data_IF_225392681793
#
_entry.id   IF_225392681793
#
_cell.length_a   1.000
_cell.length_b   1.000
_cell.length_c   1.000
_cell.angle_alpha   90.00
_cell.angle_beta   90.00
_cell.angle_gamma   90.00
#
_symmetry.space_group_name_H-M   'P 1'
#
loop_
_entity.id
_entity.type
_entity.pdbx_description
1 polymer ?
#
# COMPACT_ATOMS: atom_id res chain seq x y z
N UNK A 1 11.11 -34.19 -23.70
CA UNK A 1 11.57 -33.13 -24.68
C UNK A 1 11.24 -32.27 -23.57
N UNK A 2 12.15 -31.34 -23.49
CA UNK A 2 12.24 -30.45 -22.16
C UNK A 2 11.28 -28.63 -22.80
N UNK A 3 10.55 -28.59 -22.45
CA UNK A 3 9.22 -27.30 -22.43
C UNK A 3 10.46 -26.45 -22.35
N UNK A 4 11.15 -25.94 -22.95
CA UNK A 4 11.64 -24.67 -22.15
C UNK A 4 10.67 -23.45 -21.97
N UNK A 5 10.64 -22.97 -20.67
CA UNK A 5 9.37 -22.11 -20.74
C UNK A 5 10.12 -20.96 -21.48
N UNK A 6 9.33 -20.06 -22.11
CA UNK A 6 9.58 -19.50 -23.33
C UNK A 6 10.52 -17.75 -22.77
N UNK A 7 10.94 -17.90 -21.32
CA UNK A 7 11.23 -17.25 -20.27
C UNK A 7 12.70 -17.01 -19.94
N UNK A 8 13.27 -18.65 -20.35
CA UNK A 8 15.27 -18.95 -19.84
C UNK A 8 14.79 -21.01 -19.24
N UNK A 9 15.83 -21.38 -19.55
CA UNK A 9 16.58 -22.20 -18.89
C UNK A 9 16.09 -22.42 -17.46
N UNK A 10 15.92 -23.72 -16.59
CA UNK A 10 15.89 -24.08 -15.46
C UNK A 10 16.87 -23.36 -14.61
N UNK A 11 17.46 -23.62 -15.00
CA UNK A 11 19.63 -22.71 -14.40
C UNK A 11 19.30 -21.58 -14.39
N UNK A 12 18.43 -20.97 -15.74
CA UNK A 12 18.55 -19.57 -15.67
C UNK A 12 17.39 -19.12 -14.73
N UNK A 13 16.48 -19.58 -14.83
CA UNK A 13 15.54 -19.28 -13.54
C UNK A 13 16.06 -19.62 -12.39
N UNK A 14 16.79 -19.81 -12.07
CA UNK A 14 17.51 -20.31 -10.23
C UNK A 14 18.49 -18.94 -10.23
N UNK A 15 18.91 -18.31 -11.42
CA UNK A 15 20.27 -17.59 -11.27
C UNK A 15 19.06 -15.66 -10.64
N UNK A 16 19.25 -15.45 -9.39
CA UNK A 16 18.62 -13.78 -9.23
C UNK A 16 19.26 -13.05 -10.21
N UNK A 17 20.45 -13.24 -10.91
CA UNK A 17 21.03 -12.18 -11.70
C UNK A 17 21.02 -12.15 -13.26
N UNK A 18 19.58 -13.38 -14.08
CA UNK A 18 19.31 -13.93 -14.98
C UNK A 18 18.48 -12.30 -15.34
N UNK A 19 18.49 -11.75 -16.41
CA UNK A 19 17.63 -11.12 -16.50
C UNK A 19 17.30 -11.75 -17.91
N UNK A 20 15.58 -11.70 -17.70
CA UNK A 20 14.65 -12.27 -19.07
C UNK A 20 14.87 -11.71 -19.98
N UNK A 21 14.32 -11.89 -21.50
CA UNK A 21 14.48 -11.10 -22.67
C UNK A 21 13.36 -10.09 -22.20
N UNK A 22 13.34 -8.80 -22.37
CA UNK A 22 12.73 -7.28 -22.26
C UNK A 22 11.34 -7.35 -22.37
N UNK A 23 11.11 -8.27 -23.36
CA UNK A 23 9.28 -8.91 -24.28
C UNK A 23 8.80 -9.08 -23.20
N UNK A 24 9.37 -10.02 -21.67
CA UNK A 24 8.96 -10.64 -21.08
C UNK A 24 9.32 -10.70 -19.81
N UNK A 25 9.99 -9.34 -19.75
CA UNK A 25 10.65 -8.98 -18.14
C UNK A 25 9.97 -7.73 -17.74
N UNK A 26 9.32 -6.79 -18.87
CA UNK A 26 8.29 -5.76 -18.71
C UNK A 26 6.96 -6.06 -17.87
N UNK A 27 6.34 -7.28 -19.28
CA UNK A 27 4.59 -7.48 -18.45
C UNK A 27 5.07 -7.66 -17.07
N UNK A 28 6.01 -8.53 -16.99
CA UNK A 28 6.35 -9.25 -15.58
C UNK A 28 6.78 -8.42 -14.29
N UNK A 29 7.54 -6.77 -14.88
CA UNK A 29 7.01 -5.88 -13.60
C UNK A 29 5.81 -5.51 -13.52
N UNK A 30 5.30 -5.20 -14.70
CA UNK A 30 4.15 -4.23 -14.68
C UNK A 30 3.35 -5.34 -13.49
N UNK A 31 3.08 -6.60 -13.68
CA UNK A 31 2.35 -7.42 -12.95
C UNK A 31 3.06 -7.17 -11.58
N UNK A 32 4.29 -7.04 -11.14
CA UNK A 32 4.75 -7.49 -9.60
C UNK A 32 3.91 -5.57 -9.10
N UNK A 33 4.31 -4.57 -9.99
CA UNK A 33 3.40 -3.20 -9.49
C UNK A 33 1.78 -3.49 -9.40
N UNK A 34 1.17 -3.66 -10.53
CA UNK A 34 0.11 -4.19 -10.43
C UNK A 34 -0.36 -5.29 -8.78
N UNK A 35 0.45 -5.60 -8.65
CA UNK A 35 0.16 -6.86 -7.27
C UNK A 35 0.38 -5.91 -5.61
N UNK A 36 1.10 -5.02 -5.84
CA UNK A 36 1.76 -4.04 -5.29
C UNK A 36 1.22 -3.00 -4.38
N UNK A 37 0.43 -2.43 -5.92
CA UNK A 37 -0.27 -0.79 -5.73
C UNK A 37 -1.21 -0.76 -4.70
N UNK A 38 -2.07 -1.96 -4.07
CA UNK A 38 -3.25 -1.61 -3.24
C UNK A 38 -2.33 -1.70 -2.03
N UNK A 39 -1.31 -2.41 -1.63
CA UNK A 39 -0.91 -2.56 -0.55
C UNK A 39 -0.42 -1.10 0.01
N UNK A 40 0.78 -0.67 -1.18
CA UNK A 40 1.51 1.00 -0.76
C UNK A 40 0.86 1.96 -0.29
N UNK A 41 -0.39 2.10 -1.33
CA UNK A 41 -1.15 3.11 -1.49
C UNK A 41 -2.59 3.36 -0.10
N UNK A 42 -2.61 1.78 0.19
CA UNK A 42 -3.71 2.12 1.40
C UNK A 42 -3.35 2.28 3.16
N UNK A 43 -2.18 2.04 3.27
CA UNK A 43 -2.01 2.43 4.79
C UNK A 43 -1.47 4.21 4.62
N UNK A 44 -1.18 4.58 3.61
CA UNK A 44 -1.10 6.72 3.30
C UNK A 44 -2.98 7.03 3.73
N UNK A 45 -3.92 5.90 2.90
CA UNK A 45 -4.99 6.61 2.52
C UNK A 45 -5.82 6.53 4.28
N UNK A 46 -5.06 5.32 4.44
CA UNK A 46 -5.42 4.99 6.26
C UNK A 46 -5.18 6.08 7.55
N UNK A 47 -4.04 6.39 7.34
CA UNK A 47 -3.57 7.54 8.62
C UNK A 47 -3.87 9.10 7.97
N UNK A 48 -3.75 9.14 6.97
CA UNK A 48 -4.61 10.70 6.24
C UNK A 48 -5.88 10.47 6.36
N UNK A 49 -7.11 9.89 6.34
CA UNK A 49 -8.06 9.05 6.38
C UNK A 49 -8.26 9.73 8.11
N UNK A 50 -7.20 9.38 8.96
CA UNK A 50 -8.01 9.16 10.82
C UNK A 50 -7.20 10.55 10.95
N UNK A 51 -6.10 11.16 10.46
CA UNK A 51 -5.98 12.51 10.93
C UNK A 51 -6.77 13.63 10.52
N UNK A 52 -7.70 13.39 9.37
CA UNK A 52 -9.05 13.69 9.09
C UNK A 52 -9.07 14.90 7.74
N UNK A 53 -8.20 14.46 7.17
CA UNK A 53 -7.90 15.28 5.72
C UNK A 53 -8.42 13.98 4.27
N UNK A 54 -9.08 13.01 5.10
CA UNK A 54 -9.16 11.52 3.90
C UNK A 54 -9.79 11.96 3.03
N UNK A 55 -10.25 10.84 2.16
CA UNK A 55 -11.31 10.97 1.05
C UNK A 55 -12.03 11.63 1.37
N UNK A 56 -12.75 12.54 0.92
CA UNK A 56 -14.52 12.99 1.25
C UNK A 56 -14.44 13.92 2.28
N UNK A 57 -13.18 14.30 2.76
CA UNK A 57 -13.20 15.99 3.73
C UNK A 57 -13.02 17.09 2.73
N UNK A 58 -13.67 17.79 3.11
CA UNK A 58 -14.45 18.98 3.01
C UNK A 58 -12.53 20.26 3.13
N UNK A 59 -11.50 19.13 3.74
CA UNK A 59 -10.52 19.96 4.09
C UNK A 59 -8.89 20.43 2.66
N UNK A 60 -9.09 21.88 3.48
CA UNK A 60 -8.14 22.38 2.81
C UNK A 60 -6.90 21.42 2.80
N UNK A 61 -6.34 20.39 3.36
CA UNK A 61 -5.50 19.57 3.48
C UNK A 61 -5.23 18.21 2.40
N UNK A 62 -6.60 18.24 1.92
CA UNK A 62 -6.74 16.96 1.02
C UNK A 62 -5.74 16.68 -0.05
N UNK A 63 -4.76 18.02 -0.40
CA UNK A 63 -3.92 17.75 -1.59
C UNK A 63 -2.30 17.02 -0.63
N UNK A 64 -2.25 17.39 0.49
CA UNK A 64 -1.55 16.17 1.47
C UNK A 64 -1.78 14.92 1.42
N UNK A 65 -2.69 14.58 1.46
CA UNK A 65 -3.11 12.58 0.98
C UNK A 65 -2.76 12.36 -0.09
N UNK A 66 -2.93 13.23 -1.24
CA UNK A 66 -1.89 13.00 -2.43
C UNK A 66 -0.46 13.02 -2.29
N UNK A 67 -0.17 13.79 -1.58
CA UNK A 67 1.17 13.61 -1.62
C UNK A 67 2.42 12.46 -0.81
N UNK A 68 0.89 12.21 0.31
CA UNK A 68 1.15 11.17 0.89
C UNK A 68 1.24 9.60 0.37
N UNK A 69 0.42 9.47 -0.88
CA UNK A 69 0.00 8.47 -1.66
C UNK A 69 1.55 8.90 -2.44
N UNK A 70 1.79 9.63 -3.19
CA UNK A 70 2.73 9.83 -4.29
C UNK A 70 4.29 9.45 -3.78
N UNK A 71 4.60 10.23 -2.45
CA UNK A 71 5.79 9.66 -1.48
C UNK A 71 5.67 8.50 -1.29
N UNK A 72 4.42 7.37 -0.99
CA UNK A 72 4.81 6.44 -0.54
C UNK A 72 5.09 5.31 -1.56
N UNK A 73 4.87 5.86 -2.95
CA UNK A 73 4.87 5.16 -3.71
C UNK A 73 6.36 5.26 -4.45
N UNK A 74 6.74 6.46 -4.35
CA UNK A 74 8.15 7.30 -4.78
C UNK A 74 8.85 6.31 -4.09
N UNK A 75 9.27 6.35 -2.84
CA UNK A 75 10.02 5.14 -1.63
C UNK A 75 10.07 3.86 -1.95
N UNK A 76 8.60 3.34 -1.74
CA UNK A 76 8.70 2.19 -2.56
C UNK A 76 9.75 1.91 -3.30
N UNK A 77 9.56 2.41 -4.53
CA UNK A 77 10.69 2.36 -5.35
C UNK A 77 11.66 2.15 -5.85
N UNK A 78 11.80 3.33 -4.70
CA UNK A 78 14.02 3.83 -4.34
C UNK A 78 14.06 2.40 -3.66
N UNK A 79 13.13 2.16 -2.55
CA UNK A 79 13.36 0.94 -1.58
C UNK A 79 13.80 -0.37 -1.87
N UNK A 80 13.04 -0.41 -3.06
CA UNK A 80 12.58 -1.80 -4.10
C UNK A 80 13.94 -1.82 -4.86
N UNK A 81 15.03 -0.98 -5.42
CA UNK A 81 15.68 -1.13 -6.38
C UNK A 81 17.16 -0.89 -4.99
N UNK A 82 17.31 -0.12 -3.90
CA UNK A 82 18.17 -0.57 -3.09
C UNK A 82 18.46 -2.23 -2.76
N UNK A 83 16.99 -3.09 -2.62
CA UNK A 83 17.31 -3.91 -2.05
C UNK A 83 17.61 -4.97 -3.19
N UNK A 84 17.08 -4.79 -4.35
CA UNK A 84 17.42 -5.60 -5.56
C UNK A 84 18.67 -5.39 -6.34
N UNK A 85 19.39 -4.43 -6.35
CA UNK A 85 20.40 -3.76 -6.88
C UNK A 85 21.54 -3.79 -5.85
N UNK A 86 21.26 -2.84 -4.63
CA UNK A 86 22.03 -3.17 -3.79
C UNK A 86 23.20 -1.85 -3.55
N UNK A 87 23.32 -0.93 -2.94
CA UNK A 87 24.36 0.01 -2.72
C UNK A 87 25.18 -0.24 -1.89
N UNK A 88 26.26 -1.12 -1.95
CA UNK A 88 27.86 -0.99 -1.31
C UNK A 88 27.39 -2.86 -0.25
N UNK A 89 27.53 -2.37 1.18
CA UNK A 89 26.50 -3.33 2.07
C UNK A 89 25.32 -3.61 2.25
N UNK A 90 24.75 -2.43 1.80
CA UNK A 90 23.34 -2.58 2.09
C UNK A 90 22.28 -2.74 0.51
N UNK A 91 21.08 -3.41 0.95
CA UNK A 91 20.61 -4.44 -0.44
C UNK A 91 21.12 -5.68 -0.40
N UNK A 92 20.12 -6.66 -0.01
CA UNK A 92 19.73 -8.37 -0.36
C UNK A 92 20.40 -8.82 -1.53
N UNK A 93 20.32 -7.87 -2.53
CA UNK A 93 20.44 -8.21 -4.14
C UNK A 93 19.95 -9.45 -4.73
N UNK A 94 18.58 -9.51 -3.99
CA UNK A 94 17.34 -10.47 -4.03
C UNK A 94 16.33 -9.97 -5.05
N UNK A 95 15.41 -10.26 -5.45
CA UNK A 95 13.85 -9.78 -6.07
C UNK A 95 12.84 -9.49 -4.51
N UNK A 96 13.35 -8.64 -4.17
CA UNK A 96 12.49 -8.01 -2.90
C UNK A 96 11.73 -6.66 -3.29
N UNK A 97 10.53 -6.69 -3.37
CA UNK A 97 9.54 -5.74 -3.59
C UNK A 97 9.30 -5.57 -2.40
N UNK A 98 9.65 -4.31 -2.31
CA UNK A 98 8.84 -2.83 -0.87
C UNK A 98 8.32 -2.31 -1.11
N UNK A 99 7.35 -2.40 0.38
CA UNK A 99 5.85 -1.88 0.44
C UNK A 99 5.93 -1.35 1.88
N UNK A 100 4.51 -0.73 1.72
CA UNK A 100 4.35 0.14 3.10
C UNK A 100 3.67 -0.81 4.19
N UNK A 101 4.53 -1.25 5.11
CA UNK A 101 4.47 -1.95 6.28
C UNK A 101 3.12 -2.20 6.89
N UNK A 102 1.78 -2.37 6.77
CA UNK A 102 0.44 -2.39 7.24
C UNK A 102 0.78 -2.55 9.21
N UNK A 103 1.74 -3.04 9.38
CA UNK A 103 2.24 -3.66 11.17
C UNK A 103 2.20 -2.04 11.70
N UNK A 104 2.47 -1.05 11.24
CA UNK A 104 2.47 0.38 11.94
C UNK A 104 0.95 1.00 12.08
N UNK A 105 0.14 0.65 10.85
CA UNK A 105 -1.34 1.48 11.06
C UNK A 105 -1.92 1.36 12.63
N UNK A 106 -2.48 0.21 12.84
CA UNK A 106 -2.50 0.02 14.57
C UNK A 106 -2.37 1.05 15.54
N UNK A 107 -0.65 1.39 15.09
CA UNK A 107 0.25 2.47 16.08
C UNK A 107 0.19 3.94 15.24
N UNK A 108 -0.01 3.67 14.48
CA UNK A 108 -0.07 5.22 13.66
C UNK A 108 -1.47 6.34 13.96
N UNK A 109 -2.40 5.13 13.75
CA UNK A 109 -4.17 5.68 13.35
C UNK A 109 -4.28 6.29 14.91
N UNK A 110 -4.41 5.70 16.04
CA UNK A 110 -4.79 6.12 17.27
C UNK A 110 -3.74 7.42 17.39
N UNK A 111 -2.43 7.69 17.04
CA UNK A 111 -1.57 8.74 17.11
C UNK A 111 -2.33 10.17 16.42
N UNK A 112 -2.62 9.86 15.26
CA UNK A 112 -3.27 11.46 14.20
C UNK A 112 -4.62 11.11 14.60
N UNK A 113 -5.39 10.02 14.75
CA UNK A 113 -7.08 10.14 15.02
C UNK A 113 -7.54 12.07 15.36
N UNK A 114 -7.74 12.69 14.40
CA UNK A 114 -8.71 13.83 14.62
C UNK A 114 -7.78 14.94 15.49
N UNK A 115 -6.25 14.74 14.70
CA UNK A 115 -5.26 15.76 15.42
C UNK A 115 -4.82 16.47 13.77
N UNK A 116 -5.36 16.12 12.87
CA UNK A 116 -5.16 17.22 11.47
C UNK A 116 -3.66 16.74 11.07
N UNK A 117 -3.09 17.68 10.21
CA UNK A 117 -1.67 17.66 9.47
C UNK A 117 -0.71 17.76 10.85
N UNK A 118 -0.56 18.38 11.71
CA UNK A 118 0.14 18.95 12.86
C UNK A 118 0.47 17.60 13.55
N UNK A 119 -0.31 16.32 13.67
CA UNK A 119 0.06 14.81 14.27
C UNK A 119 0.88 14.55 13.37
N UNK A 120 0.95 14.65 11.74
CA UNK A 120 1.50 14.29 10.52
C UNK A 120 3.42 14.55 10.97
N UNK A 121 3.40 15.36 11.23
CA UNK A 121 4.45 15.94 11.56
C UNK A 121 5.56 15.09 12.76
N UNK A 122 5.20 15.06 14.09
CA UNK A 122 5.21 13.81 15.35
C UNK A 122 5.40 12.54 14.73
N UNK A 123 4.16 12.06 13.71
CA UNK A 123 4.27 10.72 13.34
C UNK A 123 5.47 10.41 12.22
N UNK A 124 5.87 11.79 11.66
CA UNK A 124 7.60 11.89 10.39
C UNK A 124 8.40 11.61 11.38
N UNK A 125 8.51 12.59 12.45
CA UNK A 125 9.67 12.39 13.73
C UNK A 125 9.99 10.65 14.14
N UNK A 126 9.22 10.15 14.38
CA UNK A 126 8.42 8.57 15.41
C UNK A 126 9.15 7.92 14.20
N UNK A 127 8.65 7.95 12.41
CA UNK A 127 9.12 7.37 11.61
C UNK A 127 10.83 7.16 11.24
N UNK A 128 11.18 8.32 11.09
CA UNK A 128 12.83 8.99 11.14
C UNK A 128 13.89 8.02 12.72
N UNK A 129 13.15 7.97 13.54
CA UNK A 129 14.19 7.42 15.08
C UNK A 129 13.47 5.97 14.63
N UNK A 130 12.41 5.36 14.35
CA UNK A 130 11.89 4.13 14.25
C UNK A 130 12.58 3.52 12.91
N UNK A 131 13.04 4.06 11.80
CA UNK A 131 13.71 3.66 10.56
C UNK A 131 15.18 3.50 10.78
N UNK A 132 15.96 4.85 11.81
CA UNK A 132 17.31 4.67 12.56
C UNK A 132 17.20 3.26 13.29
N UNK A 133 16.73 3.21 14.32
CA UNK A 133 16.81 1.89 14.87
C UNK A 133 16.45 0.84 14.14
N UNK A 134 15.48 0.08 13.42
CA UNK A 134 15.35 -0.84 12.68
C UNK A 134 17.09 -0.94 11.63
N UNK A 135 17.97 -0.21 11.20
CA UNK A 135 18.68 0.19 10.26
C UNK A 135 19.98 -0.51 11.26
N UNK A 136 20.04 -0.01 12.62
CA UNK A 136 20.99 0.00 13.67
C UNK A 136 20.46 -1.70 14.58
N UNK A 137 19.29 -2.35 14.04
CA UNK A 137 18.80 -3.47 14.36
C UNK A 137 18.86 -4.57 13.14
N UNK A 138 18.52 -4.01 12.31
CA UNK A 138 19.22 -4.76 11.38
C UNK A 138 20.93 -5.56 11.16
N UNK A 139 21.63 -4.88 11.81
CA UNK A 139 23.33 -5.27 12.14
C UNK A 139 23.00 -6.71 12.83
N UNK A 140 22.27 -6.67 13.97
CA UNK A 140 22.44 -7.79 14.61
C UNK A 140 21.32 -8.94 14.99
N UNK A 141 20.00 -8.63 13.81
CA UNK A 141 18.91 -9.47 13.97
C UNK A 141 19.34 -11.01 14.23
N UNK A 142 20.35 -11.55 12.91
CA UNK A 142 20.70 -12.82 13.13
C UNK A 142 21.08 -12.96 14.02
N UNK A 143 21.35 -12.47 15.55
CA UNK A 143 21.77 -13.44 17.01
C UNK A 143 20.28 -13.44 17.85
N UNK A 144 19.27 -12.35 17.55
CA UNK A 144 17.89 -12.64 18.34
C UNK A 144 16.93 -12.78 17.81
N UNK A 145 16.84 -14.04 16.07
CA UNK A 145 15.86 -14.21 15.49
C UNK A 145 15.13 -15.60 16.51
N UNK A 146 16.05 -16.02 17.65
CA UNK A 146 15.80 -17.39 17.87
C UNK A 146 14.58 -16.94 18.93
N UNK A 147 14.36 -15.36 19.44
CA UNK A 147 13.71 -15.29 20.53
C UNK A 147 12.35 -14.86 19.63
N UNK A 148 12.10 -14.99 18.13
CA UNK A 148 11.16 -14.70 17.23
C UNK A 148 10.96 -16.19 16.66
N UNK A 149 10.34 -17.25 17.23
CA UNK A 149 10.04 -18.57 16.54
C UNK A 149 8.44 -18.43 15.63
N UNK A 150 8.28 -19.54 14.31
CA UNK A 150 7.33 -18.81 13.60
C UNK A 150 6.30 -18.70 14.75
N UNK A 151 5.84 -19.38 15.24
CA UNK A 151 4.49 -19.22 16.01
C UNK A 151 4.51 -17.71 16.47
N UNK A 152 5.36 -17.22 17.07
CA UNK A 152 5.12 -15.65 17.34
C UNK A 152 4.84 -14.70 16.32
N UNK A 153 5.84 -14.76 15.14
CA UNK A 153 5.84 -13.93 14.01
C UNK A 153 4.05 -14.06 13.37
N UNK A 154 3.74 -15.78 13.53
CA UNK A 154 2.39 -16.01 12.60
C UNK A 154 1.22 -15.41 13.68
N UNK A 155 1.30 -15.69 14.68
CA UNK A 155 0.24 -14.95 15.70
C UNK A 155 0.50 -13.54 15.45
N UNK A 156 1.31 -12.73 15.43
CA UNK A 156 1.52 -11.27 15.22
C UNK A 156 1.09 -10.82 13.70
N UNK A 157 0.91 -11.21 12.38
CA UNK A 157 1.15 -11.34 11.60
C UNK A 157 -0.59 -11.13 11.10
N UNK A 158 -1.08 -12.67 12.41
CA UNK A 158 -2.49 -12.57 12.44
C UNK A 158 -3.21 -11.60 12.88
N UNK A 159 -2.69 -11.33 14.10
CA UNK A 159 -3.25 -10.14 15.07
C UNK A 159 -3.49 -8.88 14.25
N UNK A 160 -2.51 -8.85 13.29
CA UNK A 160 -2.71 -7.38 12.50
C UNK A 160 -3.32 -7.39 11.66
N UNK A 161 -3.66 -8.34 10.53
CA UNK A 161 -4.81 -8.47 10.37
C UNK A 161 -6.39 -8.55 10.50
N UNK A 162 -6.33 -9.32 12.11
CA UNK A 162 -7.57 -9.23 12.63
C UNK A 162 -8.08 -7.56 12.76
N UNK A 163 -6.54 -7.06 13.85
CA UNK A 163 -7.07 -5.51 13.63
C UNK A 163 -7.73 -4.57 12.80
N UNK A 164 -6.72 -4.72 11.43
CA UNK A 164 -7.03 -4.23 9.95
C UNK A 164 -8.85 -4.43 9.22
N UNK A 165 -9.34 -5.96 10.31
CA UNK A 165 -10.42 -6.50 9.62
C UNK A 165 -11.55 -4.77 9.44
N UNK A 166 -11.52 -4.33 10.94
CA UNK A 166 -12.20 -3.32 11.67
C UNK A 166 -12.17 -2.13 10.52
N UNK A 167 -10.64 -1.94 10.27
CA UNK A 167 -10.69 -0.36 9.45
C UNK A 167 -11.06 -1.00 7.99
N UNK A 168 -11.17 -2.14 7.47
CA UNK A 168 -11.82 -2.03 6.10
C UNK A 168 -12.88 -2.15 6.24
N UNK A 169 -14.18 -2.73 7.08
CA UNK A 169 -15.45 -2.86 6.87
C UNK A 169 -15.41 -1.02 7.32
N UNK A 170 -14.74 -0.31 8.28
CA UNK A 170 -14.83 1.44 8.16
C UNK A 170 -14.96 1.89 6.68
N UNK A 171 -14.26 1.49 5.98
CA UNK A 171 -13.66 2.06 4.62
C UNK A 171 -15.16 1.30 3.56
N UNK A 172 -15.18 0.21 3.65
CA UNK A 172 -16.80 -0.66 3.07
C UNK A 172 -17.66 0.56 3.94
N UNK A 173 -17.80 0.67 4.71
CA UNK A 173 -19.24 1.48 4.87
C UNK A 173 -19.21 3.11 4.55
N UNK A 174 -18.22 3.36 4.42
CA UNK A 174 -18.02 4.75 3.93
C UNK A 174 -17.06 5.83 4.16
N UNK A 175 -15.70 5.22 5.12
CA UNK A 175 -14.94 5.89 5.33
C UNK A 175 -14.57 6.65 6.39
N UNK A 176 -13.63 6.88 7.12
CA UNK A 176 -13.61 7.39 8.46
C UNK A 176 -13.68 9.01 8.54
N UNK A 177 -13.91 9.82 7.44
CA UNK A 177 -14.34 10.84 7.01
C UNK A 177 -15.80 10.83 7.54
N UNK A 178 -16.45 9.97 6.29
CA UNK A 178 -18.06 10.07 6.90
C UNK A 178 -18.74 9.56 8.08
N UNK A 179 -17.59 8.58 9.07
CA UNK A 179 -18.06 8.26 10.22
C UNK A 179 -18.37 9.38 11.16
N UNK A 180 -16.44 10.14 10.87
CA UNK A 180 -16.34 10.99 12.18
C UNK A 180 -17.64 12.54 12.03
N UNK A 181 -18.10 12.74 10.62
CA UNK A 181 -19.13 13.73 10.39
C UNK A 181 -20.40 13.57 10.75
N UNK A 182 -20.52 12.30 10.83
CA UNK A 182 -21.90 11.96 11.58
C UNK A 182 -22.94 11.80 10.09
N UNK A 183 -22.23 11.66 8.67
CA UNK A 183 -22.78 11.67 7.40
C UNK A 183 -23.84 10.31 7.03
N UNK A 184 -25.21 10.99 6.44
CA UNK A 184 -26.15 9.46 6.60
C UNK A 184 -25.89 8.98 5.80
N UNK A 185 -24.88 8.97 4.61
CA UNK A 185 -24.19 8.01 3.54
C UNK A 185 -23.28 6.94 4.58
N UNK A 186 -22.79 7.04 5.84
CA UNK A 186 -22.66 5.86 6.38
C UNK A 186 -22.80 5.03 6.55
N UNK A 187 -22.64 3.62 6.21
CA UNK A 187 -23.26 2.40 6.94
C UNK A 187 -24.28 2.18 5.58
N UNK A 188 -24.74 3.41 4.52
CA UNK A 188 -25.55 3.14 3.53
C UNK A 188 -25.82 2.13 2.57
N UNK A 189 -26.83 1.61 2.32
CA UNK A 189 -27.04 0.13 1.21
C UNK A 189 -26.03 0.89 0.21
N UNK A 190 -25.88 1.34 -0.35
CA UNK A 190 -24.76 2.27 -1.78
C UNK A 190 -23.67 1.95 -1.24
N UNK A 191 -22.48 2.23 -0.26
CA UNK A 191 -21.33 2.22 -0.02
C UNK A 191 -21.45 0.25 0.16
N UNK A 192 -22.34 -0.19 0.80
CA UNK A 192 -22.08 -2.09 0.99
C UNK A 192 -22.23 -2.54 0.07
N UNK A 193 -23.02 -2.04 -1.27
CA UNK A 193 -23.36 -2.63 -2.45
C UNK A 193 -22.08 -2.44 -3.29
N UNK A 194 -21.12 -1.04 -3.29
CA UNK A 194 -19.81 -1.11 -4.29
C UNK A 194 -18.75 -1.83 -3.36
N UNK A 195 -18.55 -1.81 -1.96
CA UNK A 195 -17.88 -2.65 -1.52
C UNK A 195 -17.96 -4.21 -1.50
N UNK A 196 -19.62 -4.62 -2.05
CA UNK A 196 -20.11 -6.62 -2.46
C UNK A 196 -19.49 -6.60 -4.15
N UNK A 197 -19.75 -5.44 -4.88
CA UNK A 197 -19.35 -5.31 -5.98
C UNK A 197 -17.30 -5.83 -6.00
N UNK A 198 -16.95 -4.93 -5.13
CA UNK A 198 -15.07 -4.85 -5.33
C UNK A 198 -14.49 -6.58 -4.61
N UNK A 199 -15.89 -7.19 -3.77
CA UNK A 199 -15.09 -8.44 -3.13
C UNK A 199 -15.71 -9.77 -3.74
N UNK A 200 -16.97 -9.79 -4.77
CA UNK A 200 -17.49 -10.29 -5.24
C UNK A 200 -16.44 -10.40 -6.64
N UNK A 201 -16.19 -9.65 -7.61
CA UNK A 201 -15.37 -9.30 -8.17
C UNK A 201 -13.67 -9.93 -8.29
N UNK A 202 -13.62 -9.39 -7.07
CA UNK A 202 -12.44 -9.64 -6.60
C UNK A 202 -11.77 -11.48 -6.19
N UNK A 203 -13.33 -12.09 -6.03
CA UNK A 203 -13.03 -13.35 -5.01
C UNK A 203 -13.07 -14.18 -6.34
N UNK A 204 -13.92 -13.79 -7.48
CA UNK A 204 -14.78 -14.52 -8.57
C UNK A 204 -13.24 -14.40 -9.85
N UNK A 205 -12.60 -13.55 -9.91
CA UNK A 205 -10.97 -13.53 -10.50
C UNK A 205 -10.57 -14.23 -9.53
N UNK A 206 -10.00 -14.04 -8.46
CA UNK A 206 -8.79 -15.02 -7.43
C UNK A 206 -9.31 -16.52 -8.02
N UNK A 207 -10.87 -17.27 -7.21
CA UNK A 207 -10.50 -18.04 -7.62
C UNK A 207 -10.81 -19.12 -9.18
N UNK A 208 -11.27 -18.01 -9.66
CA UNK A 208 -11.94 -19.01 -11.76
C UNK A 208 -10.63 -18.58 -12.50
N UNK A 209 -9.94 -17.57 -12.39
CA UNK A 209 -9.03 -17.01 -13.69
C UNK A 209 -7.17 -17.74 -13.09
N UNK A 210 -6.29 -17.41 -14.18
CA UNK A 210 -5.15 -18.28 -13.82
C UNK A 210 -4.27 -17.03 -14.15
N UNK A 211 -3.21 -17.24 -13.70
CA UNK A 211 -1.81 -16.44 -13.97
C UNK A 211 -2.29 -14.67 -14.07
N UNK A 212 -2.08 -13.64 -14.52
CA UNK A 212 -1.90 -12.00 -14.47
C UNK A 212 -2.87 -11.58 -13.69
N UNK A 213 -4.59 -12.28 -14.36
CA UNK A 213 -5.84 -12.07 -14.44
C UNK A 213 -5.84 -12.29 -12.78
N UNK A 214 -5.26 -13.35 -12.13
CA UNK A 214 -5.87 -13.83 -10.31
C UNK A 214 -4.88 -13.09 -9.50
N UNK A 215 -3.47 -12.61 -10.07
CA UNK A 215 -2.90 -12.15 -9.43
C UNK A 215 -3.20 -9.91 -9.40
N UNK A 216 -3.65 -9.68 -10.53
CA UNK A 216 -4.45 -8.32 -10.04
C UNK A 216 -5.85 -8.66 -9.93
N UNK A 217 -6.21 -9.38 -9.16
CA UNK A 217 -7.46 -9.80 -9.11
C UNK A 217 -8.02 -8.53 -8.03
N UNK A 218 -7.58 -8.03 -7.17
CA UNK A 218 -8.01 -7.38 -6.30
C UNK A 218 -7.48 -5.35 -6.71
N UNK A 219 -6.90 -5.21 -7.68
CA UNK A 219 -6.89 -4.05 -8.18
C UNK A 219 -8.24 -4.22 -9.37
N UNK A 220 -8.58 -5.08 -10.15
CA UNK A 220 -9.43 -5.10 -11.03
C UNK A 220 -10.71 -5.18 -10.35
N UNK A 221 -11.27 -5.94 -8.73
CA UNK A 221 -12.32 -5.52 -8.35
C UNK A 221 -12.62 -3.85 -8.04
N UNK A 222 -10.95 -3.51 -7.28
CA UNK A 222 -11.45 -1.80 -7.85
C UNK A 222 -11.66 -1.05 -8.62
N UNK A 223 -11.04 -1.50 -9.51
CA UNK A 223 -11.83 -0.63 -10.91
C UNK A 223 -13.16 -1.35 -11.38
N UNK A 224 -13.66 -2.28 -10.89
CA UNK A 224 -15.36 -2.96 -10.98
C UNK A 224 -16.19 -1.59 -10.12
N UNK A 225 -15.69 -1.79 -8.96
CA UNK A 225 -16.03 -1.08 -7.85
C UNK A 225 -15.78 0.39 -8.38
N UNK A 226 -14.68 1.20 -8.81
CA UNK A 226 -15.01 2.16 -9.31
C UNK A 226 -15.98 3.10 -10.28
N UNK A 227 -16.12 1.82 -11.63
CA UNK A 227 -16.98 1.85 -12.41
C UNK A 227 -18.29 2.47 -12.15
N UNK A 228 -18.66 0.95 -10.96
CA UNK A 228 -20.25 1.39 -10.16
C UNK A 228 -20.71 2.36 -9.79
N UNK A 229 -19.36 2.95 -8.88
CA UNK A 229 -19.14 4.60 -7.90
C UNK A 229 -19.46 5.42 -8.99
N UNK A 230 -18.72 5.90 -10.48
CA UNK A 230 -18.80 6.82 -11.35
C UNK A 230 -20.49 6.59 -11.87
N UNK A 231 -21.19 5.49 -12.30
CA UNK A 231 -22.48 5.53 -12.57
C UNK A 231 -23.31 5.80 -11.60
N UNK A 232 -23.33 5.77 -10.21
CA UNK A 232 -23.57 6.26 -9.15
C UNK A 232 -23.21 7.80 -9.17
N UNK A 233 -22.72 8.48 -9.68
CA UNK A 233 -22.52 9.69 -9.15
C UNK A 233 -21.30 10.40 -7.91
N UNK A 234 -20.47 9.10 -7.37
CA UNK A 234 -20.04 9.18 -6.02
C UNK A 234 -18.38 9.99 -7.07
N UNK A 235 -18.21 9.78 -7.75
CA UNK A 235 -16.89 10.10 -8.77
C UNK A 235 -16.49 11.75 -9.36
N UNK A 236 -15.60 12.50 -8.24
CA UNK A 236 -15.39 13.42 -9.06
C UNK A 236 -13.97 13.62 -9.99
N UNK A 237 -13.85 14.32 -10.67
CA UNK A 237 -12.90 14.67 -11.52
C UNK A 237 -12.23 16.00 -11.57
N UNK A 238 -12.79 16.70 -10.69
CA UNK A 238 -12.16 18.20 -10.64
C UNK A 238 -10.75 18.54 -10.27
N UNK A 239 -10.34 17.89 -9.11
CA UNK A 239 -9.09 17.63 -9.29
C UNK A 239 -7.35 17.39 -9.96
N UNK A 240 -8.57 16.33 -11.00
CA UNK A 240 -7.83 15.96 -12.05
C UNK A 240 -7.50 16.65 -12.88
N UNK A 241 -8.32 17.86 -13.68
CA UNK A 241 -7.82 19.00 -14.51
C UNK A 241 -6.61 19.58 -14.04
N UNK A 242 -6.91 20.23 -12.43
CA UNK A 242 -5.77 20.85 -11.69
C UNK A 242 -4.63 20.38 -11.43
N UNK A 243 -4.18 19.27 -11.74
CA UNK A 243 -2.89 18.33 -11.62
C UNK A 243 -2.07 18.54 -12.29
N UNK A 244 -0.94 19.16 -11.50
CA UNK A 244 0.35 19.01 -12.66
C UNK A 244 0.89 18.15 -13.06
N UNK A 245 1.35 17.70 -14.03
CA UNK A 245 1.58 16.99 -14.70
C UNK A 245 2.72 16.06 -14.66
N UNK A 246 3.77 16.70 -13.59
CA UNK A 246 5.38 16.43 -13.11
C UNK A 246 4.76 17.67 -11.42
N UNK A 247 5.10 16.48 -10.53
CA UNK A 247 5.42 16.99 -8.91
C UNK A 247 6.91 16.74 -8.97
N UNK A 248 7.51 17.34 -8.32
CA UNK A 248 8.98 16.79 -7.72
C UNK A 248 8.67 16.41 -6.25
N UNK A 249 9.59 15.70 -5.44
CA UNK A 249 9.75 15.69 -4.44
C UNK A 249 9.96 15.98 -3.44
N UNK A 250 9.01 16.27 -2.20
CA UNK A 250 8.87 17.72 -1.38
C UNK A 250 9.71 17.06 0.13
N UNK A 251 10.62 16.79 0.18
CA UNK A 251 11.23 16.48 1.54
C UNK A 251 10.90 17.01 2.23
N UNK A 252 10.54 16.78 3.84
CA UNK A 252 9.90 16.93 5.17
C UNK A 252 8.78 18.20 4.58
N UNK A 253 8.15 17.40 3.88
CA UNK A 253 6.81 18.25 3.79
C UNK A 253 5.60 18.48 4.91
N UNK A 254 5.77 17.96 5.84
CA UNK A 254 4.81 18.01 6.98
C UNK A 254 6.06 18.51 8.40
N UNK A 255 6.94 18.65 8.22
CA UNK A 255 8.27 18.92 8.85
C UNK A 255 8.65 17.69 9.60
N UNK A 256 9.39 17.80 10.96
CA UNK A 256 9.83 16.99 12.28
C UNK A 256 9.36 17.41 13.05
N UNK A 257 8.83 16.51 13.75
CA UNK A 257 8.85 17.21 15.47
C UNK A 257 8.36 15.63 16.78
N UNK A 258 9.16 16.09 17.64
CA UNK A 258 9.66 15.14 18.62
C UNK A 258 9.08 14.97 19.42
#
# INVERSE_FOLDING_TARGET
MSQFSSIGSAEDLKNPDYLPPLAKAIPLGIQHILAMFISNVTPAIIVCGAAGFGFGSSSPDFPNMIYMIQMSMFFAGIATLIQTIGIGPIGAKLPIVQGTSFAFVPIMVPLVAGKGVDAIAILMGGVIIGGLFHTILGVFIGRIRFALPPLVTGLIILMIGLALIRVGIQYAAGGVPAKAQGLPEYGSLMNWSIAGVVIVVTLVLKFFTRGMLSVAAVLIGIIAGYIVAYFNGMVNFGNVGNAAAIALPNPFHFGVEF
#
